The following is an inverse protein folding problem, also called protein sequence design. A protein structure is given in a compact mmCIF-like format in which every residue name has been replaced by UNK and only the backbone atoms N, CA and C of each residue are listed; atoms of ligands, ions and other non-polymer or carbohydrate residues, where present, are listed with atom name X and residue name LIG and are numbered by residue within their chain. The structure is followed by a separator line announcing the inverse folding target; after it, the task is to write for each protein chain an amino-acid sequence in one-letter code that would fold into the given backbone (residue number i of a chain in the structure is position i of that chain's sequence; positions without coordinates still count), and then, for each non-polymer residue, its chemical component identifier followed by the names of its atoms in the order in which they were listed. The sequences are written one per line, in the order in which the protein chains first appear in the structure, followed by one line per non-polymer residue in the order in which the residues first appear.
data_IF_878181112694
#
_entry.id   IF_878181112694
#
_cell.length_a   1.000
_cell.length_b   1.000
_cell.length_c   1.000
_cell.angle_alpha   90.00
_cell.angle_beta   90.00
_cell.angle_gamma   90.00
#
_symmetry.space_group_name_H-M   'P 1'
#
loop_
_entity.id
_entity.type
_entity.pdbx_description
1 polymer ?
#
# COMPACT_ATOMS: atom_id res chain seq x y z
N UNK A 1 -25.43 -1.99 -9.63
CA UNK A 1 -25.66 -1.05 -8.64
C UNK A 1 -24.86 0.21 -8.51
N UNK A 2 -25.34 1.18 -9.14
CA UNK A 2 -24.36 2.42 -9.48
C UNK A 2 -23.91 3.23 -8.37
N UNK A 3 -22.27 3.16 -8.48
CA UNK A 3 -21.30 3.54 -7.47
C UNK A 3 -21.69 4.75 -7.56
N UNK A 4 -22.01 5.39 -6.11
CA UNK A 4 -21.99 6.60 -5.86
C UNK A 4 -21.31 7.84 -6.05
N UNK A 5 -22.06 9.24 -7.31
CA UNK A 5 -20.70 9.85 -8.12
C UNK A 5 -19.60 10.70 -6.87
N UNK A 6 -18.72 10.28 -7.47
CA UNK A 6 -17.65 11.04 -6.87
C UNK A 6 -17.77 12.56 -6.80
N UNK A 7 -17.66 13.08 -5.83
CA UNK A 7 -17.68 14.30 -5.39
C UNK A 7 -16.41 15.38 -6.92
N UNK A 8 -17.56 16.23 -7.72
CA UNK A 8 -16.58 16.77 -9.06
C UNK A 8 -16.18 18.12 -8.37
N UNK A 9 -16.44 18.22 -7.56
CA UNK A 9 -15.75 20.01 -6.84
C UNK A 9 -14.12 19.56 -6.17
N UNK A 10 -13.33 20.46 -6.18
CA UNK A 10 -12.50 20.69 -5.25
C UNK A 10 -12.88 20.89 -3.78
N UNK A 11 -13.99 21.36 -3.48
CA UNK A 11 -14.46 21.46 -2.10
C UNK A 11 -14.59 20.02 -1.63
N UNK A 12 -15.81 19.10 -2.59
CA UNK A 12 -16.09 17.67 -2.45
C UNK A 12 -15.09 16.84 -1.78
N UNK A 13 -14.00 17.19 -2.82
CA UNK A 13 -12.63 16.39 -1.96
C UNK A 13 -11.89 17.06 -1.09
N UNK A 14 -11.83 18.43 -0.76
CA UNK A 14 -11.21 18.77 0.97
C UNK A 14 -12.58 18.28 2.07
N UNK A 15 -13.97 18.24 2.23
CA UNK A 15 -14.68 17.77 2.63
C UNK A 15 -14.35 16.21 2.86
N UNK A 16 -14.38 15.07 1.92
CA UNK A 16 -13.63 13.59 1.83
C UNK A 16 -12.69 13.53 2.69
N UNK A 17 -11.21 14.17 2.42
CA UNK A 17 -10.27 14.36 2.94
C UNK A 17 -10.37 14.81 4.70
N UNK A 18 -10.85 15.66 5.17
CA UNK A 18 -11.26 16.29 6.38
C UNK A 18 -12.13 15.11 7.00
N UNK A 19 -12.71 14.63 6.31
CA UNK A 19 -14.06 12.81 7.16
C UNK A 19 -12.53 12.20 7.21
N UNK A 20 -11.39 11.92 6.18
CA UNK A 20 -10.83 10.88 6.74
C UNK A 20 -10.06 11.02 7.55
N UNK A 21 -9.65 12.73 8.13
CA UNK A 21 -8.64 13.03 8.65
C UNK A 21 -9.13 12.78 10.62
N UNK A 22 -10.49 13.29 10.12
CA UNK A 22 -11.14 13.14 11.97
C UNK A 22 -11.25 11.77 12.22
N UNK A 23 -11.75 11.17 11.29
CA UNK A 23 -12.09 9.51 11.47
C UNK A 23 -10.54 8.82 11.81
N UNK A 24 -9.35 9.13 11.22
CA UNK A 24 -8.12 8.28 11.97
C UNK A 24 -8.06 8.96 12.92
N UNK A 25 -8.11 10.13 13.29
CA UNK A 25 -7.52 10.57 14.39
C UNK A 25 -8.73 10.28 15.88
N UNK A 26 -9.80 9.85 16.02
CA UNK A 26 -11.07 9.12 16.52
C UNK A 26 -10.69 7.63 16.49
N UNK A 27 -10.22 7.18 15.36
CA UNK A 27 -9.86 5.44 15.71
C UNK A 27 -8.46 5.76 16.37
N UNK A 28 -7.88 6.79 16.20
CA UNK A 28 -6.23 6.72 17.10
C UNK A 28 -6.59 6.54 18.74
N UNK A 29 -7.68 7.93 19.12
CA UNK A 29 -7.93 8.07 21.19
C UNK A 29 -9.11 7.40 21.40
N UNK A 30 -9.80 6.76 20.53
CA UNK A 30 -11.13 6.17 21.08
C UNK A 30 -10.82 4.57 20.55
N UNK A 31 -10.66 4.24 19.75
CA UNK A 31 -9.93 2.72 19.02
C UNK A 31 -10.94 2.78 18.07
N UNK A 32 -10.70 2.01 16.84
CA UNK A 32 -12.04 1.75 16.06
C UNK A 32 -13.39 1.19 16.21
N UNK A 33 -13.55 0.59 17.26
CA UNK A 33 -14.75 -0.37 18.01
C UNK A 33 -15.41 0.79 18.04
N UNK A 34 -15.02 1.47 19.01
CA UNK A 34 -15.51 2.55 20.02
C UNK A 34 -16.17 3.79 18.87
N UNK A 35 -15.68 3.67 17.74
CA UNK A 35 -15.75 5.16 16.78
C UNK A 35 -16.99 4.96 16.26
N UNK A 36 -17.69 5.71 15.65
CA UNK A 36 -18.49 5.93 15.25
C UNK A 36 -19.18 6.78 13.84
N UNK A 37 -20.27 6.52 12.95
CA UNK A 37 -20.32 7.58 11.81
C UNK A 37 -20.93 8.86 11.94
N UNK A 38 -21.33 8.99 12.87
CA UNK A 38 -22.03 10.07 13.95
C UNK A 38 -20.90 10.74 14.37
N UNK A 39 -20.18 10.03 15.16
CA UNK A 39 -19.19 10.95 16.34
C UNK A 39 -17.91 11.35 15.17
N UNK A 40 -18.11 10.73 13.90
CA UNK A 40 -16.61 11.41 13.09
C UNK A 40 -17.62 12.47 11.79
N UNK A 41 -18.59 12.43 12.18
CA UNK A 41 -19.70 13.46 10.73
C UNK A 41 -19.50 15.12 11.96
N UNK A 42 -20.04 14.79 13.00
CA UNK A 42 -19.94 15.57 13.87
C UNK A 42 -18.74 16.39 14.04
N UNK A 43 -17.94 15.74 14.08
CA UNK A 43 -16.06 16.18 14.61
C UNK A 43 -16.06 16.62 13.43
N UNK A 44 -16.24 16.22 12.34
CA UNK A 44 -16.07 17.11 10.53
C UNK A 44 -16.76 18.04 10.35
N UNK A 45 -17.59 18.06 10.86
CA UNK A 45 -18.51 19.36 10.80
C UNK A 45 -19.44 19.15 9.98
N UNK A 46 -20.16 18.32 9.62
CA UNK A 46 -20.70 17.67 8.67
C UNK A 46 -22.15 16.69 8.66
N UNK A 47 -23.03 16.48 7.86
CA UNK A 47 -24.26 15.86 8.71
C UNK A 47 -24.25 14.57 8.36
N UNK A 48 -25.25 14.14 9.14
CA UNK A 48 -24.31 12.41 9.47
C UNK A 48 -24.92 11.91 8.06
N UNK A 49 -26.10 12.94 7.18
CA UNK A 49 -26.47 12.16 5.88
C UNK A 49 -25.06 12.37 5.05
N UNK A 50 -24.52 13.66 5.35
CA UNK A 50 -23.10 13.83 3.93
C UNK A 50 -22.12 12.82 4.65
N UNK A 51 -22.07 12.61 5.61
CA UNK A 51 -20.98 11.58 5.45
C UNK A 51 -20.35 10.18 5.60
N UNK A 52 -22.10 9.75 5.04
CA UNK A 52 -23.19 8.72 4.67
C UNK A 52 -23.28 8.75 3.01
N UNK A 53 -23.28 10.43 2.67
CA UNK A 53 -22.99 10.17 1.18
C UNK A 53 -21.66 9.92 0.84
N UNK A 54 -19.76 10.17 1.61
CA UNK A 54 -18.46 9.97 0.71
C UNK A 54 -18.84 8.36 1.46
N UNK A 55 -18.62 7.76 2.40
CA UNK A 55 -18.17 6.62 3.38
C UNK A 55 -19.51 5.95 3.96
N UNK A 56 -19.99 4.94 3.30
CA UNK A 56 -20.83 3.94 4.13
C UNK A 56 -20.98 3.46 5.08
N UNK A 57 -19.56 3.04 5.44
CA UNK A 57 -19.39 2.64 6.44
C UNK A 57 -18.11 2.74 7.21
N UNK A 58 -17.85 2.83 8.32
CA UNK A 58 -15.97 3.30 8.80
C UNK A 58 -15.50 2.30 7.93
N UNK A 59 -14.95 1.24 7.71
CA UNK A 59 -14.45 0.09 6.82
C UNK A 59 -14.47 0.89 5.47
N UNK A 60 -15.23 1.82 5.09
CA UNK A 60 -15.00 2.77 3.68
C UNK A 60 -13.97 3.98 4.00
N UNK A 61 -14.31 4.37 5.52
CA UNK A 61 -13.20 5.06 5.71
C UNK A 61 -11.52 5.12 5.90
N UNK A 62 -11.44 3.75 6.02
CA UNK A 62 -10.02 2.88 5.82
C UNK A 62 -9.85 3.02 4.84
N UNK A 63 -10.60 2.44 4.09
CA UNK A 63 -10.24 2.42 2.20
C UNK A 63 -9.90 3.76 2.07
N UNK A 64 -10.60 4.59 1.94
CA UNK A 64 -10.26 5.96 1.58
C UNK A 64 -8.80 6.43 2.13
N UNK A 65 -8.80 6.34 3.38
CA UNK A 65 -7.05 6.13 3.95
C UNK A 65 -5.80 5.71 3.28
N UNK A 66 -6.21 4.09 3.14
CA UNK A 66 -5.35 3.86 2.03
C UNK A 66 -5.33 3.90 0.48
N UNK A 67 -6.13 4.56 -0.23
CA UNK A 67 -6.01 5.20 -1.55
C UNK A 67 -5.48 6.65 -1.02
N UNK A 68 -5.41 7.46 -0.71
CA UNK A 68 -4.82 8.20 -0.19
C UNK A 68 -3.47 8.69 0.06
N UNK A 69 -3.10 7.29 0.12
CA UNK A 69 -1.71 6.81 1.43
C UNK A 69 -1.02 6.88 -0.54
N UNK A 70 -1.58 5.60 -1.20
CA UNK A 70 -1.08 5.35 -2.31
C UNK A 70 -1.38 6.75 -3.13
N UNK A 71 -2.02 7.81 -2.87
CA UNK A 71 -2.00 8.76 -3.76
C UNK A 71 -0.47 9.81 -3.37
N UNK A 72 -0.30 9.94 -2.44
CA UNK A 72 0.84 10.30 -1.82
C UNK A 72 1.74 10.11 -2.44
N UNK A 73 2.10 8.36 -1.69
CA UNK A 73 3.12 8.18 -2.45
C UNK A 73 3.10 7.98 -4.35
N UNK A 74 2.38 7.65 -5.16
CA UNK A 74 2.52 8.19 -5.84
C UNK A 74 3.18 9.58 -6.81
N UNK A 75 3.18 10.25 -5.65
CA UNK A 75 2.97 12.27 -5.99
C UNK A 75 4.45 12.40 -5.35
N UNK A 76 4.75 11.60 -4.68
CA UNK A 76 5.80 11.77 -3.99
C UNK A 76 7.39 10.55 -4.75
N UNK A 77 7.11 9.65 -5.80
CA UNK A 77 7.82 8.98 -6.81
C UNK A 77 7.59 10.23 -7.76
N UNK A 78 6.77 10.47 -8.45
CA UNK A 78 6.77 11.20 -9.40
C UNK A 78 7.66 11.99 -9.81
N UNK A 79 8.54 11.68 -11.17
CA UNK A 79 9.64 12.46 -11.85
C UNK A 79 10.88 12.31 -10.65
N UNK A 80 10.62 11.48 -9.96
CA UNK A 80 12.04 11.07 -9.16
C UNK A 80 12.80 10.36 -9.23
N UNK A 81 11.73 9.18 -9.92
CA UNK A 81 12.75 7.68 -10.66
C UNK A 81 13.83 8.02 -11.80
N UNK A 82 13.97 9.16 -12.72
CA UNK A 82 13.86 8.89 -13.58
C UNK A 82 15.23 8.92 -14.07
N UNK A 83 16.72 9.57 -13.30
CA UNK A 83 17.87 9.03 -13.77
C UNK A 83 18.66 7.95 -13.23
N UNK A 84 17.97 6.69 -12.24
CA UNK A 84 18.27 5.67 -11.78
C UNK A 84 17.82 4.57 -12.61
N UNK A 85 18.59 3.55 -13.23
CA UNK A 85 18.27 2.49 -13.93
C UNK A 85 18.29 1.21 -13.47
N UNK A 86 19.28 0.97 -11.52
CA UNK A 86 19.10 -0.16 -11.29
C UNK A 86 17.57 -0.24 -10.54
N UNK A 87 16.87 -1.89 -10.12
CA UNK A 87 15.87 -1.83 -9.79
C UNK A 87 16.49 -1.29 -8.46
N UNK A 88 17.31 -1.91 -7.66
CA UNK A 88 17.46 -1.60 -6.35
C UNK A 88 17.46 -0.24 -5.72
N UNK A 89 18.15 0.73 -6.57
CA UNK A 89 18.34 2.06 -6.54
C UNK A 89 16.86 2.40 -6.22
N UNK A 90 15.80 2.64 -7.87
CA UNK A 90 14.34 2.40 -8.15
C UNK A 90 13.61 1.99 -6.31
N UNK A 91 14.12 0.57 -6.28
CA UNK A 91 13.03 0.23 -5.10
C UNK A 91 13.12 1.04 -4.03
N UNK A 92 14.50 1.19 -3.57
CA UNK A 92 15.42 1.52 -2.25
C UNK A 92 14.36 3.17 -2.24
N UNK A 93 14.57 3.80 -3.56
CA UNK A 93 14.11 5.13 -3.62
C UNK A 93 12.16 5.39 -3.02
N UNK A 94 11.58 4.17 -3.83
CA UNK A 94 10.28 4.31 -3.60
C UNK A 94 9.74 3.78 -1.98
N UNK A 95 10.85 2.69 -1.56
CA UNK A 95 10.24 2.63 0.02
C UNK A 95 10.73 3.56 0.99
N UNK A 96 11.58 3.92 0.79
CA UNK A 96 12.18 5.61 1.68
C UNK A 96 10.86 6.50 1.24
N UNK A 97 10.43 7.00 -0.22
CA UNK A 97 9.76 7.98 -0.19
C UNK A 97 8.15 7.57 0.32
N UNK A 98 8.08 6.02 0.87
CA UNK A 98 6.35 5.77 1.29
C UNK A 98 6.45 5.77 2.72
N UNK A 99 8.04 5.28 3.30
CA UNK A 99 8.56 5.24 5.04
C UNK A 99 8.22 7.07 5.13
N UNK A 100 8.54 7.75 4.41
CA UNK A 100 8.28 9.34 4.59
C UNK A 100 7.00 9.83 4.50
N UNK A 101 6.23 9.82 3.63
CA UNK A 101 4.56 9.75 3.71
C UNK A 101 3.72 8.99 4.94
N UNK A 102 4.34 7.73 5.18
CA UNK A 102 3.51 6.83 6.30
C UNK A 102 3.99 7.59 7.77
N UNK A 103 5.27 8.02 8.16
CA UNK A 103 5.60 8.18 9.39
C UNK A 103 4.75 9.30 10.19
N UNK A 104 4.13 9.82 9.30
CA UNK A 104 2.79 10.18 10.59
C UNK A 104 2.21 9.50 11.32
N UNK A 105 1.60 8.52 10.78
CA UNK A 105 0.40 7.33 10.45
C UNK A 105 0.83 6.23 11.25
N UNK A 106 2.39 6.57 11.64
CA UNK A 106 2.89 5.22 12.42
C UNK A 106 2.31 4.43 13.56
N UNK A 107 1.54 5.15 14.47
CA UNK A 107 0.99 4.86 15.75
C UNK A 107 -0.62 4.50 15.45
N UNK A 108 -0.77 4.93 14.29
CA UNK A 108 -2.10 4.44 14.10
C UNK A 108 -2.54 3.04 13.36
N UNK A 109 -1.36 2.95 12.78
CA UNK A 109 -0.99 1.63 12.18
C UNK A 109 -0.70 0.47 12.93
N UNK A 110 -0.06 0.98 13.68
CA UNK A 110 0.75 -0.03 15.05
C UNK A 110 -0.95 -0.63 15.50
N UNK A 111 -1.27 0.33 15.89
CA UNK A 111 -2.99 0.02 16.75
C UNK A 111 -3.96 -0.72 15.93
N UNK A 112 -3.93 -0.37 14.55
CA UNK A 112 -4.80 -0.61 13.25
C UNK A 112 -4.70 -2.22 13.19
N UNK A 113 -3.41 -2.53 12.92
CA UNK A 113 -2.51 -3.39 12.28
C UNK A 113 -3.42 -4.77 12.70
N UNK A 114 -3.94 -5.04 14.09
CA UNK A 114 -4.48 -5.62 14.39
C UNK A 114 -5.55 -6.40 13.57
N UNK A 115 -6.19 -5.59 13.05
CA UNK A 115 -7.95 -5.82 12.73
C UNK A 115 -7.48 -5.75 10.74
N UNK A 116 -6.48 -5.06 10.30
CA UNK A 116 -5.91 -5.74 9.04
C UNK A 116 -6.05 -7.05 9.31
N UNK A 117 -5.00 -7.47 9.93
CA UNK A 117 -4.41 -8.88 9.87
C UNK A 117 -5.34 -10.03 10.06
N UNK A 118 -6.66 -10.15 10.40
CA UNK A 118 -7.65 -10.38 10.18
C UNK A 118 -8.39 -11.56 9.25
N UNK A 119 -8.15 -12.88 8.85
CA UNK A 119 -8.24 -12.83 7.09
C UNK A 119 -9.33 -12.69 6.78
N UNK A 120 -10.77 -12.23 7.41
CA UNK A 120 -11.77 -12.46 6.46
C UNK A 120 -11.47 -10.81 7.10
N UNK A 121 -11.07 -9.63 7.61
CA UNK A 121 -11.48 -8.44 7.27
C UNK A 121 -11.33 -7.66 5.87
N UNK A 122 -12.33 -6.89 6.04
CA UNK A 122 -12.79 -5.84 4.58
C UNK A 122 -11.54 -4.81 4.41
N UNK A 123 -10.75 -4.81 5.51
CA UNK A 123 -9.47 -3.72 5.39
C UNK A 123 -8.52 -4.16 5.45
N UNK A 124 -7.84 -5.70 5.72
CA UNK A 124 -6.99 -6.88 5.10
C UNK A 124 -6.68 -5.98 3.92
N UNK A 125 -5.05 -5.92 3.17
CA UNK A 125 -4.76 -5.50 1.73
C UNK A 125 -4.89 -6.39 0.61
N UNK A 126 -5.53 -7.63 1.26
CA UNK A 126 -5.25 -8.61 0.22
C UNK A 126 -7.05 -8.79 0.19
N UNK A 127 -8.08 -8.07 0.63
CA UNK A 127 -9.54 -8.29 0.57
C UNK A 127 -9.68 -7.29 -0.50
N UNK A 128 -10.83 -7.64 -1.40
CA UNK A 128 -11.44 -6.93 -2.65
C UNK A 128 -11.38 -5.64 -2.29
N UNK A 129 -12.24 -5.38 -0.94
CA UNK A 129 -12.29 -3.54 -0.54
C UNK A 129 -11.34 -2.99 -0.72
N UNK A 130 -10.16 -3.68 -1.05
CA UNK A 130 -8.53 -2.99 -0.75
C UNK A 130 -8.16 -3.44 -2.52
N UNK A 131 -8.75 -3.36 -3.29
CA UNK A 131 -8.47 -3.83 -4.78
C UNK A 131 -7.51 -2.40 -5.17
N UNK A 132 -8.71 -1.57 -5.02
CA UNK A 132 -8.15 -0.04 -5.78
C UNK A 132 -6.97 0.21 -5.04
N UNK A 133 -6.36 0.50 -3.97
CA UNK A 133 -5.25 0.71 -3.05
C UNK A 133 -4.31 -0.34 -3.58
N UNK A 134 -4.78 -1.50 -3.68
CA UNK A 134 -3.56 -2.81 -4.37
C UNK A 134 -3.08 -2.09 -5.57
N UNK A 135 -3.74 -2.06 -6.73
CA UNK A 135 -3.83 -1.51 -7.70
C UNK A 135 -2.90 -0.58 -8.19
N UNK A 136 -3.31 0.30 -7.15
CA UNK A 136 -2.47 1.48 -7.20
C UNK A 136 -0.99 1.09 -6.84
N UNK A 137 -0.94 1.00 -5.47
CA UNK A 137 0.25 0.35 -5.01
C UNK A 137 1.11 -0.25 -6.21
N UNK A 138 0.93 -1.55 -6.97
CA UNK A 138 1.55 -2.06 -7.29
C UNK A 138 1.43 -1.41 -8.78
N UNK A 139 0.83 -0.61 -9.64
CA UNK A 139 1.00 0.28 -10.97
C UNK A 139 2.34 1.38 -10.11
N UNK A 140 2.84 1.81 -8.94
CA UNK A 140 4.15 2.19 -8.18
C UNK A 140 5.21 1.37 -8.53
N UNK A 141 5.00 -0.02 -8.53
CA UNK A 141 6.04 -1.32 -8.17
C UNK A 141 6.23 -1.30 -9.98
N UNK A 142 4.79 -1.24 -10.96
CA UNK A 142 5.06 -1.43 -11.99
C UNK A 142 6.51 -0.39 -12.70
N UNK A 143 6.08 0.85 -12.64
CA UNK A 143 6.95 1.77 -12.89
C UNK A 143 8.52 1.65 -12.39
N UNK A 144 8.72 0.98 -11.00
CA UNK A 144 9.90 0.56 -10.65
C UNK A 144 10.71 -0.07 -11.97
N UNK A 145 9.72 -1.16 -12.14
CA UNK A 145 10.44 -2.05 -12.99
C UNK A 145 10.90 -1.55 -14.47
N UNK A 146 9.58 -1.14 -14.65
CA UNK A 146 9.86 -0.51 -16.59
C UNK A 146 11.23 0.48 -16.72
N UNK A 147 10.91 1.12 -15.79
CA UNK A 147 12.10 2.10 -16.07
C UNK A 147 13.67 1.75 -15.09
N UNK A 148 14.06 0.29 -14.79
CA UNK A 148 15.00 -0.50 -14.71
C UNK A 148 15.07 -1.09 -16.16
N UNK A 149 16.81 -1.42 -16.44
CA UNK A 149 17.77 -2.05 -17.16
C UNK A 149 17.91 -3.65 -16.54
N UNK A 150 17.40 -3.82 -16.08
CA UNK A 150 17.23 -5.16 -15.25
C UNK A 150 17.10 -6.19 -16.24
N UNK A 151 18.08 -7.05 -16.26
CA UNK A 151 17.53 -8.36 -16.71
C UNK A 151 16.83 -9.61 -16.29
N UNK A 152 15.95 -10.20 -16.36
CA UNK A 152 15.77 -11.23 -15.80
C UNK A 152 15.05 -12.08 -16.84
N UNK A 153 14.41 -14.01 -16.47
CA UNK A 153 13.49 -14.32 -16.87
C UNK A 153 12.05 -13.32 -17.28
N UNK A 154 11.10 -13.81 -18.79
CA UNK A 154 10.27 -12.74 -19.39
C UNK A 154 9.17 -12.68 -18.38
N UNK A 155 9.35 -14.50 -17.87
CA UNK A 155 7.94 -14.30 -16.84
C UNK A 155 8.21 -13.76 -15.25
N UNK A 156 9.11 -13.91 -15.40
CA UNK A 156 9.43 -13.57 -13.75
C UNK A 156 9.52 -11.49 -13.53
N UNK A 157 9.58 -10.78 -14.88
CA UNK A 157 9.49 -9.28 -15.48
C UNK A 157 8.33 -9.72 -15.12
N UNK A 158 7.14 -9.92 -15.89
CA UNK A 158 5.86 -9.67 -15.99
C UNK A 158 5.31 -9.98 -14.54
N UNK A 159 5.44 -10.88 -13.54
CA UNK A 159 4.81 -10.65 -12.24
C UNK A 159 6.03 -10.31 -11.53
N UNK A 160 6.80 -9.40 -11.49
CA UNK A 160 7.86 -8.55 -11.16
C UNK A 160 6.96 -7.56 -9.84
N UNK A 161 5.94 -6.69 -10.72
CA UNK A 161 5.38 -5.45 -10.30
C UNK A 161 4.67 -5.81 -8.39
N UNK A 162 4.18 -7.30 -8.94
CA UNK A 162 3.22 -8.05 -7.68
C UNK A 162 3.90 -8.52 -6.53
N UNK A 163 5.45 -9.21 -7.08
CA UNK A 163 6.12 -9.70 -6.26
C UNK A 163 7.02 -8.44 -5.18
N UNK A 164 7.13 -7.27 -6.19
CA UNK A 164 7.72 -6.02 -5.42
C UNK A 164 6.74 -5.83 -4.20
N UNK A 165 5.06 -5.43 -4.94
CA UNK A 165 4.28 -5.12 -4.19
C UNK A 165 4.05 -5.90 -2.95
N UNK A 166 4.45 -8.16 -2.62
CA UNK A 166 4.45 -8.25 -1.88
C UNK A 166 5.69 -7.90 -0.42
N UNK A 167 6.68 -7.81 -1.70
CA UNK A 167 7.83 -7.38 -0.45
C UNK A 167 7.69 -6.25 -0.27
N UNK A 168 6.58 -4.62 -0.63
CA UNK A 168 6.58 -4.08 -0.12
C UNK A 168 6.09 -3.88 1.14
N UNK A 169 4.22 -5.33 1.10
CA UNK A 169 3.85 -5.85 2.31
C UNK A 169 4.33 -6.21 3.43
N UNK A 170 5.71 -7.15 3.28
CA UNK A 170 6.55 -7.26 4.23
C UNK A 170 7.36 -5.89 4.91
N UNK A 171 7.82 -4.86 3.80
CA UNK A 171 8.33 -4.01 4.93
C UNK A 171 7.38 -3.21 5.71
N UNK A 172 6.45 -2.81 5.53
CA UNK A 172 5.03 -2.66 6.08
C UNK A 172 4.64 -3.27 7.12
N UNK A 173 5.00 -4.74 6.82
CA UNK A 173 4.76 -5.20 8.47
C UNK A 173 5.98 -5.37 9.31
N UNK A 174 7.16 -4.88 8.88
CA UNK A 174 8.17 -4.52 9.49
C UNK A 174 8.12 -3.28 10.34
N UNK A 175 7.67 -2.11 9.66
CA UNK A 175 7.52 -1.37 10.10
C UNK A 175 6.57 -0.89 10.79
N UNK A 176 5.10 -1.28 10.60
CA UNK A 176 4.32 -1.20 12.14
C UNK A 176 4.75 -1.83 13.14
N UNK A 177 5.87 -2.39 13.26
CA UNK A 177 6.14 -2.88 14.63
C UNK A 177 7.87 -2.50 14.77
N UNK A 178 8.31 -1.14 14.27
CA UNK A 178 9.76 -0.72 14.58
C UNK A 178 9.42 0.24 15.39
N UNK A 179 9.85 0.12 16.68
CA UNK A 179 9.88 1.44 17.70
C UNK A 179 11.12 1.98 17.81
N UNK A 180 12.10 1.76 16.68
CA UNK A 180 13.18 2.20 16.50
C UNK A 180 12.98 3.79 16.05
N UNK A 181 13.63 5.01 17.01
CA UNK A 181 13.35 6.46 16.03
C UNK A 181 13.37 6.12 14.85
N UNK A 182 12.58 7.18 14.29
CA UNK A 182 12.68 7.28 12.96
C UNK A 182 12.36 6.06 12.10
N UNK A 183 12.01 5.08 12.51
CA UNK A 183 11.82 3.50 12.25
C UNK A 183 13.14 3.11 11.55
N UNK A 184 14.38 3.49 11.62
CA UNK A 184 15.71 3.62 11.31
C UNK A 184 16.20 2.12 11.05
N UNK A 185 15.51 1.48 11.76
CA UNK A 185 15.67 -0.18 11.42
C UNK A 185 14.79 -0.81 10.21
N UNK A 186 13.42 -0.26 10.04
CA UNK A 186 12.94 -0.65 8.26
C UNK A 186 14.14 0.34 7.10
N UNK A 187 14.02 1.11 7.65
CA UNK A 187 14.84 1.89 6.71
C UNK A 187 16.58 1.31 6.54
N UNK A 188 17.03 0.54 7.45
CA UNK A 188 18.50 -0.27 7.13
C UNK A 188 17.82 -1.39 6.59
N UNK A 189 16.61 -1.99 6.90
CA UNK A 189 15.85 -3.26 6.28
C UNK A 189 15.78 -3.22 4.80
N UNK A 190 15.02 -2.27 4.21
CA UNK A 190 14.87 -1.64 3.00
C UNK A 190 16.35 -1.42 1.85
N UNK A 191 17.15 -0.56 2.44
CA UNK A 191 18.80 -0.48 1.98
C UNK A 191 19.45 -2.29 1.90
N UNK A 192 19.39 -2.55 2.85
CA UNK A 192 20.01 -3.86 3.21
C UNK A 192 19.29 -5.30 2.16
N UNK A 193 17.78 -4.79 1.97
CA UNK A 193 17.08 -6.07 0.68
C UNK A 193 17.57 -5.39 -0.56
N UNK A 194 17.37 -4.29 -0.98
CA UNK A 194 17.15 -3.81 -2.56
C UNK A 194 18.45 -4.71 -3.00
N UNK A 195 19.98 -4.34 -2.78
CA UNK A 195 20.52 -5.32 -3.59
C UNK A 195 20.56 -6.58 -3.56
N UNK A 196 20.33 -7.71 -2.70
CA UNK A 196 19.72 -8.83 -2.93
C UNK A 196 18.60 -9.42 -3.83
N UNK A 197 17.58 -8.38 -3.91
CA UNK A 197 16.41 -8.55 -4.73
C UNK A 197 16.73 -8.24 -6.20
N UNK A 198 17.71 -7.20 -6.36
CA UNK A 198 18.06 -7.21 -7.21
C UNK A 198 19.29 -8.32 -8.43
N UNK A 199 19.89 -8.63 -7.35
CA UNK A 199 20.38 -10.05 -7.63
C UNK A 199 19.84 -11.48 -7.94
N UNK A 200 18.90 -11.28 -7.29
CA UNK A 200 18.14 -12.63 -6.99
C UNK A 200 17.66 -12.96 -8.62
N UNK A 201 16.76 -11.57 -8.72
CA UNK A 201 16.27 -11.45 -9.52
C UNK A 201 17.13 -11.51 -11.04
N UNK A 202 18.06 -10.77 -11.14
CA UNK A 202 18.97 -11.11 -12.05
C UNK A 202 19.77 -12.90 -12.76
N UNK A 203 19.43 -13.24 -11.41
CA UNK A 203 20.13 -15.17 -11.31
C UNK A 203 18.93 -15.43 -11.96
N UNK A 204 17.53 -15.61 -11.98
CA UNK A 204 16.96 -16.02 -12.81
C UNK A 204 16.91 -16.68 -13.85
N UNK A 205 17.62 -16.07 -14.58
CA UNK A 205 18.37 -16.08 -16.42
C UNK A 205 19.13 -17.20 -16.35
N UNK A 206 20.10 -17.82 -15.21
CA UNK A 206 20.20 -18.98 -15.45
C UNK A 206 19.71 -20.09 -15.56
N UNK A 207 19.87 -21.15 -16.35
CA UNK A 207 19.57 -22.02 -16.43
C UNK A 207 18.60 -23.31 -15.41
N UNK A 208 19.77 -23.26 -14.53
CA UNK A 208 19.58 -23.85 -13.28
C UNK A 208 18.33 -23.73 -12.63
N UNK A 209 18.33 -22.49 -12.66
CA UNK A 209 17.28 -21.48 -11.84
C UNK A 209 16.13 -21.71 -12.04
N UNK A 210 15.79 -21.34 -13.02
CA UNK A 210 14.57 -20.90 -14.32
C UNK A 210 13.39 -21.79 -14.23
N UNK A 211 13.93 -23.24 -13.93
CA UNK A 211 12.92 -24.52 -14.03
C UNK A 211 12.32 -24.21 -12.32
N UNK A 212 13.06 -23.55 -11.43
CA UNK A 212 12.70 -23.70 -9.74
C UNK A 212 12.19 -22.50 -9.94
N UNK A 213 12.20 -21.40 -10.21
CA UNK A 213 11.50 -20.40 -10.52
C UNK A 213 10.43 -20.38 -11.19
N UNK A 214 10.13 -21.29 -11.76
CA UNK A 214 8.97 -21.09 -12.66
C UNK A 214 7.84 -22.08 -11.68
N UNK A 215 8.30 -23.09 -11.02
CA UNK A 215 7.54 -23.83 -10.35
C UNK A 215 7.47 -23.13 -9.24
N UNK A 216 7.74 -22.20 -8.84
CA UNK A 216 7.36 -21.02 -7.87
C UNK A 216 6.53 -20.21 -7.99
N UNK A 217 6.42 -19.61 -9.28
CA UNK A 217 5.25 -18.46 -9.62
C UNK A 217 3.64 -19.33 -9.79
N UNK A 218 4.06 -20.41 -10.27
CA UNK A 218 3.20 -21.81 -10.74
C UNK A 218 2.54 -21.87 -9.16
N UNK A 219 3.18 -21.98 -8.03
CA UNK A 219 2.54 -21.88 -6.54
C UNK A 219 2.13 -20.90 -6.25
N UNK A 220 2.77 -19.92 -6.31
CA UNK A 220 1.78 -18.09 -6.09
C UNK A 220 0.93 -18.06 -6.77
N UNK A 221 0.84 -18.13 -8.12
CA UNK A 221 -0.88 -17.92 -8.97
C UNK A 221 -1.86 -19.04 -8.35
N UNK A 222 -1.08 -20.54 -7.59
CA UNK A 222 -2.06 -21.03 -7.31
C UNK A 222 -2.90 -21.15 -6.34
N UNK A 223 -1.81 -20.31 -5.20
CA UNK A 223 -2.09 -20.00 -3.71
C UNK A 223 -2.79 -18.50 -3.75
N UNK A 224 -2.51 -17.69 -4.60
CA UNK A 224 -4.02 -16.48 -5.19
C UNK A 224 -4.84 -16.66 -4.94
N UNK A 225 -5.47 -15.75 -4.74
CA UNK A 225 -7.18 -15.37 -4.37
C UNK A 225 -7.89 -15.67 -5.52
N UNK A 226 -8.41 -17.11 -6.45
CA UNK A 226 -8.06 -17.70 -7.44
C UNK A 226 -9.34 -16.41 -8.17
N UNK A 227 -9.03 -16.08 -9.30
CA UNK A 227 -9.68 -14.99 -10.20
C UNK A 227 -11.06 -16.01 -10.52
N UNK A 228 -12.09 -16.04 -10.21
CA UNK A 228 -13.30 -16.62 -10.85
C UNK A 228 -14.05 -15.32 -11.14
#
# INVERSE_FOLDING_TARGET
MTNPAEPSTARGEETRQRIVDVALRLFEEKGYAKTTMRAVASEAGVSLGNAYYYFSSKDQLVQGFYVRMQNLHEEAVRGRLGPTTSLAQRWLLTENLFLDVAEPYHQFAGKFFAIAAEPTSPLSPFSEESREAREASTAIMRSVVEGSVIKADKRLLAELPELLWLAHMGVVLFWVHDSSPGQARTRLLVRRVAPLLERIISLSRLPVLRSNLHQLLDLIADLGPSGS
#
